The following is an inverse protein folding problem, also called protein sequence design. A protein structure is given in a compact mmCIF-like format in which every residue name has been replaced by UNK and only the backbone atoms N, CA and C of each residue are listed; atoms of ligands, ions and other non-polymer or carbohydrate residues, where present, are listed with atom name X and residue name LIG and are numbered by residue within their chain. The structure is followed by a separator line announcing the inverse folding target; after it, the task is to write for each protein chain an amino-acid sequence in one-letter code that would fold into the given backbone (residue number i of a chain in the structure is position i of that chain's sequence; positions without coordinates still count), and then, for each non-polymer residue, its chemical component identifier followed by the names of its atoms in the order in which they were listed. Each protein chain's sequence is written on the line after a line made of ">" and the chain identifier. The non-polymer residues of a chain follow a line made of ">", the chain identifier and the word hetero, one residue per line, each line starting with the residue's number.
data_IF_631777062328
#
_entry.id   IF_631777062328
#
_cell.length_a   1.000
_cell.length_b   1.000
_cell.length_c   1.000
_cell.angle_alpha   90.00
_cell.angle_beta   90.00
_cell.angle_gamma   90.00
#
_symmetry.space_group_name_H-M   'P 1'
#
loop_
_entity.id
_entity.type
_entity.pdbx_description
1 polymer ?
#
# COMPACT_ATOMS: atom_id res chain seq x y z
N UNK A 1 -29.15 38.46 11.55
CA UNK A 1 -28.34 37.60 11.10
C UNK A 1 -27.39 37.43 9.69
N UNK A 2 -26.13 38.63 9.91
CA UNK A 2 -25.42 38.38 8.81
C UNK A 2 -23.55 37.66 9.91
N UNK A 3 -23.89 37.12 11.37
CA UNK A 3 -22.65 37.22 11.67
C UNK A 3 -22.50 34.99 11.33
N UNK A 4 -23.58 33.98 10.92
CA UNK A 4 -23.73 33.16 10.85
C UNK A 4 -23.37 32.76 9.39
N UNK A 5 -23.76 33.46 8.03
CA UNK A 5 -22.79 33.04 7.01
C UNK A 5 -21.32 33.36 6.73
N UNK A 6 -20.65 34.17 8.03
CA UNK A 6 -19.24 34.69 7.75
C UNK A 6 -18.55 32.92 8.31
N UNK A 7 -19.25 32.40 9.20
CA UNK A 7 -18.16 31.34 10.04
C UNK A 7 -18.54 30.32 8.66
N UNK A 8 -19.57 30.23 8.21
CA UNK A 8 -19.84 29.27 7.27
C UNK A 8 -19.29 29.06 6.00
N UNK A 9 -18.70 30.08 5.51
CA UNK A 9 -17.93 30.52 5.03
C UNK A 9 -16.21 30.23 4.71
N UNK A 10 -16.05 30.68 5.89
CA UNK A 10 -14.36 30.38 6.68
C UNK A 10 -14.05 28.87 6.64
N UNK A 11 -15.14 27.99 7.44
CA UNK A 11 -15.09 26.85 7.63
C UNK A 11 -15.04 25.58 6.53
N UNK A 12 -15.78 26.16 5.29
CA UNK A 12 -16.08 25.75 3.89
C UNK A 12 -14.52 26.21 3.13
N UNK A 13 -13.73 27.07 3.27
CA UNK A 13 -12.52 27.24 2.96
C UNK A 13 -11.77 26.39 3.66
N UNK A 14 -11.70 26.65 5.14
CA UNK A 14 -10.33 25.71 5.86
C UNK A 14 -10.53 24.17 5.78
N UNK A 15 -11.69 23.82 5.15
CA UNK A 15 -11.91 22.33 4.66
C UNK A 15 -11.36 22.43 3.61
N UNK A 16 -11.49 23.03 2.78
CA UNK A 16 -11.51 23.00 1.07
C UNK A 16 -9.36 22.96 1.36
N UNK A 17 -8.72 23.91 1.51
CA UNK A 17 -7.02 23.93 1.86
C UNK A 17 -6.64 22.59 2.18
N UNK A 18 -7.61 22.20 3.62
CA UNK A 18 -6.51 20.91 4.72
C UNK A 18 -7.17 19.82 3.23
N UNK A 19 -8.37 19.69 2.90
CA UNK A 19 -8.63 18.60 1.57
C UNK A 19 -7.32 18.92 0.53
N UNK A 20 -7.26 19.88 -0.13
CA UNK A 20 -6.17 19.73 -1.28
C UNK A 20 -4.58 19.54 -0.47
N UNK A 21 -4.94 20.09 0.39
CA UNK A 21 -3.05 19.75 1.12
C UNK A 21 -2.75 18.16 1.18
N UNK A 22 -3.49 17.69 1.56
CA UNK A 22 -3.79 15.64 1.76
C UNK A 22 -3.65 15.33 0.76
N UNK A 23 -4.05 15.69 -0.39
CA UNK A 23 -4.32 15.24 -2.00
C UNK A 23 -2.84 15.73 -2.41
N UNK A 24 -2.18 17.05 -2.17
CA UNK A 24 -0.72 16.81 -2.72
C UNK A 24 0.12 16.00 -2.25
N UNK A 25 -0.08 16.00 -0.52
CA UNK A 25 0.86 14.84 0.24
C UNK A 25 0.66 13.66 -0.68
N UNK A 26 0.05 12.87 -0.87
CA UNK A 26 -0.50 11.48 -1.86
C UNK A 26 0.30 11.66 -2.82
N UNK A 27 -0.14 12.53 -3.98
CA UNK A 27 0.44 12.74 -5.12
C UNK A 27 1.96 12.83 -4.99
N UNK A 28 2.26 13.47 -4.05
CA UNK A 28 4.26 13.09 -3.66
C UNK A 28 4.12 12.10 -3.65
N UNK A 29 3.57 11.21 -2.88
CA UNK A 29 3.95 9.88 -2.04
C UNK A 29 4.07 8.62 -2.97
N UNK A 30 3.31 9.04 -3.88
CA UNK A 30 2.64 8.16 -5.36
C UNK A 30 4.13 8.53 -6.58
N UNK A 31 4.34 9.72 -6.66
CA UNK A 31 5.42 10.17 -7.51
C UNK A 31 6.49 9.28 -6.77
N UNK A 32 7.06 9.59 -5.68
CA UNK A 32 8.17 8.75 -4.78
C UNK A 32 8.38 7.65 -4.99
N UNK A 33 7.37 7.09 -5.19
CA UNK A 33 6.47 5.37 -4.91
C UNK A 33 7.27 4.94 -6.48
N UNK A 34 6.60 5.85 -7.43
CA UNK A 34 7.11 5.76 -8.42
C UNK A 34 8.70 5.35 -9.21
N UNK A 35 9.33 6.60 -8.76
CA UNK A 35 10.50 6.53 -8.91
C UNK A 35 11.29 5.37 -8.33
N UNK A 36 10.91 4.99 -6.72
CA UNK A 36 11.39 3.47 -5.95
C UNK A 36 11.49 2.71 -6.53
N UNK A 37 10.15 2.58 -7.26
CA UNK A 37 9.94 1.30 -7.54
C UNK A 37 10.20 0.89 -9.23
N UNK A 38 10.54 2.02 -9.93
CA UNK A 38 10.86 2.14 -11.57
C UNK A 38 9.56 1.70 -12.36
N UNK A 39 8.41 2.09 -11.85
CA UNK A 39 7.44 1.60 -12.75
C UNK A 39 7.45 2.38 -14.20
N UNK A 40 6.58 1.38 -15.20
CA UNK A 40 7.22 1.62 -16.85
C UNK A 40 6.01 0.90 -16.85
N UNK A 41 5.50 1.52 -18.28
CA UNK A 41 4.34 1.11 -19.19
C UNK A 41 4.76 -0.38 -19.24
N UNK A 42 3.58 -1.44 -19.84
CA UNK A 42 3.50 -2.19 -19.86
C UNK A 42 3.50 -3.50 -17.65
N UNK A 43 3.87 -2.79 -17.33
CA UNK A 43 4.00 -3.48 -15.86
C UNK A 43 2.69 -4.07 -15.16
N UNK A 44 2.85 -4.69 -14.67
CA UNK A 44 1.90 -5.38 -13.43
C UNK A 44 2.14 -5.00 -12.54
N UNK A 45 1.58 -4.54 -11.48
CA UNK A 45 2.05 -3.85 -10.15
C UNK A 45 0.93 -4.86 -9.31
N UNK A 46 0.74 -4.54 -8.16
CA UNK A 46 -0.13 -4.55 -7.36
C UNK A 46 -0.07 -3.89 -6.12
N UNK A 47 -1.27 -3.44 -6.01
CA UNK A 47 -1.25 -2.76 -4.32
C UNK A 47 -2.01 -3.99 -3.30
N UNK A 48 -1.28 -4.31 -2.48
CA UNK A 48 -1.69 -5.11 -1.01
C UNK A 48 -2.44 -4.51 0.13
N UNK A 49 -3.63 -4.81 0.44
CA UNK A 49 -4.27 -4.14 1.68
C UNK A 49 -4.75 -2.24 0.60
N UNK A 50 -5.45 -2.67 -0.61
CA UNK A 50 -5.59 -1.42 -0.79
C UNK A 50 -5.94 0.08 -0.14
N UNK A 51 -6.88 -0.75 0.54
CA UNK A 51 -8.01 0.10 0.96
C UNK A 51 -8.55 1.12 0.10
N UNK A 52 -8.63 2.34 -0.09
CA UNK A 52 -9.41 3.26 -0.78
C UNK A 52 -8.61 3.16 -2.46
N UNK A 53 -7.72 2.10 -2.57
CA UNK A 53 -7.01 2.27 -4.18
C UNK A 53 -6.39 3.09 -4.59
N UNK A 54 -6.02 4.53 -3.66
CA UNK A 54 -5.26 5.46 -4.23
C UNK A 54 -3.90 5.29 -4.65
N UNK A 55 -3.10 4.37 -4.50
CA UNK A 55 -1.92 4.18 -4.90
C UNK A 55 -1.72 3.31 -6.00
N UNK A 56 -2.65 2.12 -5.90
CA UNK A 56 -2.80 1.33 -7.15
C UNK A 56 -3.44 2.15 -8.34
N UNK A 57 -4.56 2.91 -8.18
CA UNK A 57 -4.89 4.05 -9.00
C UNK A 57 -3.45 4.64 -9.89
N UNK A 58 -2.53 5.07 -8.38
CA UNK A 58 -1.45 5.65 -8.94
C UNK A 58 -0.37 5.20 -9.60
N UNK A 59 -0.14 4.12 -9.64
CA UNK A 59 0.50 2.72 -10.52
C UNK A 59 -0.15 2.68 -11.94
N UNK A 60 -1.96 2.78 -12.14
CA UNK A 60 -2.42 2.23 -12.72
C UNK A 60 -2.25 3.42 -14.21
N UNK A 61 -2.10 4.66 -13.02
CA UNK A 61 -1.71 5.84 -14.81
C UNK A 61 -0.05 5.91 -15.65
N UNK A 62 0.43 5.35 -14.77
CA UNK A 62 2.14 5.32 -14.59
C UNK A 62 2.38 3.65 -16.32
N UNK A 63 1.37 2.71 -15.78
CA UNK A 63 1.89 1.45 -16.61
C UNK A 63 1.03 1.76 -17.50
N UNK A 64 -0.12 2.41 -17.38
CA UNK A 64 -0.71 2.66 -18.82
C UNK A 64 -1.68 1.63 -19.05
N UNK A 65 -2.28 1.46 -20.86
CA UNK A 65 -3.29 0.71 -20.82
C UNK A 65 -2.51 -1.00 -21.22
N UNK A 66 -1.54 -0.66 -21.16
CA UNK A 66 -0.48 -2.38 -21.63
C UNK A 66 -0.15 -2.58 -20.95
N UNK A 67 -0.55 -2.38 -19.33
CA UNK A 67 0.10 -2.80 -18.03
C UNK A 67 -1.18 -3.33 -17.48
N UNK A 68 -1.16 -3.80 -16.24
CA UNK A 68 -2.17 -4.09 -15.19
C UNK A 68 -2.28 -4.09 -13.85
N UNK A 69 -2.67 -3.43 -12.97
CA UNK A 69 -2.91 -3.10 -11.70
C UNK A 69 -3.55 -3.92 -11.02
N UNK A 70 -3.04 -4.59 -9.70
CA UNK A 70 -4.18 -5.84 -9.08
C UNK A 70 -4.24 -4.78 -7.73
N UNK A 71 -5.91 -4.42 -7.01
CA UNK A 71 -5.85 -4.28 -5.74
C UNK A 71 -6.25 -5.39 -4.77
N UNK A 72 -5.70 -5.34 -3.93
CA UNK A 72 -6.15 -6.25 -2.79
C UNK A 72 -6.77 -6.04 -2.09
N UNK A 73 -7.78 -6.52 -1.40
CA UNK A 73 -8.64 -6.27 0.03
C UNK A 73 -9.05 -7.62 0.54
N UNK A 74 -8.79 -7.45 1.90
CA UNK A 74 -9.74 -8.45 2.87
C UNK A 74 -10.91 -8.43 3.45
N UNK A 75 -11.22 -7.17 3.53
CA UNK A 75 -12.47 -6.86 4.04
C UNK A 75 -13.47 -6.57 3.04
N UNK A 76 -14.57 -7.42 3.15
CA UNK A 76 -15.06 -7.86 1.90
C UNK A 76 -16.01 -6.40 1.80
N UNK A 77 -16.47 -5.28 2.56
CA UNK A 77 -17.25 -3.99 2.08
C UNK A 77 -16.30 -3.23 1.55
N UNK A 78 -14.99 -3.15 1.84
CA UNK A 78 -14.17 -2.35 1.31
C UNK A 78 -13.60 -2.71 -0.33
N UNK A 79 -13.71 -3.89 -0.36
CA UNK A 79 -13.44 -4.47 -1.48
C UNK A 79 -14.39 -4.17 -2.46
N UNK A 80 -15.54 -4.24 -2.36
CA UNK A 80 -16.86 -3.73 -2.94
C UNK A 80 -17.20 -2.52 -3.21
N UNK A 81 -16.73 -1.50 -1.95
CA UNK A 81 -16.15 -0.48 -2.31
C UNK A 81 -15.37 0.03 -3.67
N UNK A 82 -14.41 -0.48 -3.61
CA UNK A 82 -12.82 -0.61 -4.17
C UNK A 82 -13.61 -1.52 -5.72
N UNK A 83 -14.23 -2.13 -5.99
CA UNK A 83 -14.69 -2.45 -7.40
C UNK A 83 -15.18 -1.50 -8.29
N UNK A 84 -17.25 -0.76 -7.25
CA UNK A 84 -17.35 0.44 -7.92
C UNK A 84 -16.67 1.45 -7.54
N UNK A 85 -15.41 1.98 -7.24
CA UNK A 85 -14.45 2.89 -7.73
C UNK A 85 -13.71 2.25 -8.89
N UNK A 86 -13.29 1.25 -8.99
CA UNK A 86 -13.10 0.72 -10.60
C UNK A 86 -14.07 0.74 -11.52
N UNK A 87 -14.92 0.42 -11.44
CA UNK A 87 -16.55 0.83 -12.56
C UNK A 87 -16.55 2.52 -12.59
N UNK A 88 -16.52 3.14 -11.56
CA UNK A 88 -16.77 4.40 -11.67
C UNK A 88 -15.55 5.31 -12.78
N UNK A 89 -14.50 4.99 -12.39
CA UNK A 89 -12.99 5.01 -13.34
C UNK A 89 -13.24 4.54 -14.87
N UNK A 90 -13.45 3.68 -15.12
CA UNK A 90 -13.64 2.76 -16.10
C UNK A 90 -14.80 3.70 -16.95
N UNK A 91 -15.74 4.20 -16.40
CA UNK A 91 -17.18 4.38 -17.00
C UNK A 91 -16.80 5.87 -17.67
N UNK A 92 -15.32 6.68 -16.77
CA UNK A 92 -14.87 8.13 -17.05
C UNK A 92 -13.44 8.12 -17.96
N UNK A 93 -13.20 7.01 -18.63
CA UNK A 93 -12.27 6.46 -19.48
C UNK A 93 -10.68 7.03 -18.44
N UNK A 94 -10.51 6.65 -17.17
CA UNK A 94 -9.78 7.28 -16.29
C UNK A 94 -8.98 6.26 -15.61
N UNK A 95 -9.28 4.58 -16.18
CA UNK A 95 -8.49 3.43 -15.56
C UNK A 95 -9.09 2.63 -16.46
N UNK A 96 -8.23 1.30 -16.87
CA UNK A 96 -9.11 0.74 -17.97
C UNK A 96 -8.05 -0.98 -17.66
N UNK A 97 -7.05 -0.86 -16.76
CA UNK A 97 -6.41 -1.77 -16.39
C UNK A 97 -6.30 -2.42 -14.89
N UNK A 98 -7.39 -2.15 -13.89
CA UNK A 98 -7.60 -2.52 -12.74
C UNK A 98 -8.71 -3.42 -12.30
N UNK A 99 -7.78 -4.43 -11.84
CA UNK A 99 -8.67 -5.64 -11.12
C UNK A 99 -8.66 -5.56 -9.85
N UNK A 100 -9.64 -5.71 -9.06
CA UNK A 100 -9.88 -6.21 -7.39
C UNK A 100 -9.90 -7.39 -7.29
N UNK A 101 -9.22 -7.83 -6.42
CA UNK A 101 -8.73 -9.19 -6.05
C UNK A 101 -9.22 -9.52 -4.37
N UNK A 102 -9.88 -10.81 -3.80
CA UNK A 102 -10.13 -10.61 -2.85
C UNK A 102 -8.70 -11.30 -2.11
N UNK A 103 -8.48 -10.83 -1.04
CA UNK A 103 -7.09 -11.69 -0.39
C UNK A 103 -7.35 -12.23 0.85
N UNK A 104 -6.92 -13.11 1.28
CA UNK A 104 -7.04 -14.19 2.36
C UNK A 104 -5.77 -13.73 3.83
N UNK A 105 -6.64 -13.96 5.12
CA UNK A 105 -5.16 -13.46 6.12
C UNK A 105 -4.23 -14.09 5.73
N UNK A 106 -3.80 -14.87 5.21
CA UNK A 106 -2.19 -15.79 5.05
C UNK A 106 -1.95 -15.56 4.04
N UNK A 107 -2.27 -15.04 2.75
CA UNK A 107 -2.49 -15.07 0.96
C UNK A 107 -3.31 -13.71 0.18
N UNK A 108 -1.96 -13.34 -0.44
CA UNK A 108 -2.42 -12.42 -1.76
C UNK A 108 -3.93 -12.22 -2.67
N UNK A 109 -3.44 -13.83 -2.64
CA UNK A 109 -4.47 -14.74 -3.84
C UNK A 109 -4.08 -14.09 -5.46
N UNK A 110 -2.74 -13.42 -5.51
CA UNK A 110 -1.93 -13.22 -6.49
C UNK A 110 -1.88 -14.21 -7.24
N UNK A 111 -1.72 -14.13 -8.61
CA UNK A 111 -0.95 -15.26 -9.87
C UNK A 111 0.23 -15.29 -9.45
N UNK A 112 0.87 -16.26 -9.40
CA UNK A 112 2.14 -16.60 -9.42
C UNK A 112 3.33 -16.10 -10.50
N UNK A 113 4.03 -15.42 -10.05
CA UNK A 113 5.10 -15.04 -10.82
C UNK A 113 4.12 -13.70 -11.52
N UNK A 114 3.28 -12.80 -11.47
CA UNK A 114 2.50 -12.03 -11.98
C UNK A 114 2.95 -10.73 -12.42
N UNK A 115 3.98 -10.50 -10.99
CA UNK A 115 3.92 -9.14 -11.17
C UNK A 115 5.25 -8.26 -11.10
N UNK A 116 5.51 -7.18 -11.68
CA UNK A 116 6.83 -6.74 -11.92
C UNK A 116 7.48 -6.06 -10.22
N UNK A 117 5.95 -5.36 -9.79
CA UNK A 117 5.91 -4.77 -8.55
C UNK A 117 5.25 -5.06 -7.56
N UNK A 118 5.42 -5.21 -6.23
CA UNK A 118 4.21 -5.05 -5.19
C UNK A 118 4.23 -3.88 -4.19
N UNK A 119 3.38 -3.32 -4.11
CA UNK A 119 3.08 -1.88 -2.60
C UNK A 119 2.78 -2.87 -1.41
N UNK A 120 2.67 -2.59 -0.20
CA UNK A 120 1.93 -2.63 1.15
C UNK A 120 2.93 -1.59 1.73
N UNK A 121 1.63 -0.45 1.86
CA UNK A 121 1.67 0.54 2.55
C UNK A 121 0.58 0.22 3.73
N UNK A 122 1.51 0.83 5.15
CA UNK A 122 0.85 0.66 5.97
C UNK A 122 -0.61 -0.73 6.49
N UNK A 123 0.04 -1.84 6.06
CA UNK A 123 -0.79 -2.98 6.14
C UNK A 123 -0.10 -4.23 6.61
N UNK A 124 1.62 -3.98 6.66
CA UNK A 124 2.29 -5.41 7.06
C UNK A 124 2.16 -5.63 8.73
N UNK A 125 2.19 -4.52 9.22
CA UNK A 125 1.65 -4.36 10.75
C UNK A 125 0.30 -5.26 11.62
N UNK A 126 -0.41 -5.47 10.11
CA UNK A 126 -1.91 -6.55 10.58
C UNK A 126 -1.39 -7.68 10.49
N UNK A 127 -0.44 -8.36 9.83
CA UNK A 127 -0.53 -9.36 8.93
C UNK A 127 -0.03 -10.49 10.33
N UNK A 128 -0.84 -11.04 10.85
CA UNK A 128 -0.89 -12.32 11.76
C UNK A 128 -0.31 -13.45 11.27
N UNK A 129 -0.12 -13.78 10.48
CA UNK A 129 0.64 -15.25 9.74
C UNK A 129 2.14 -14.34 8.75
N UNK A 130 2.97 -13.98 9.20
CA UNK A 130 3.97 -13.37 8.07
C UNK A 130 4.58 -14.34 7.58
N UNK A 131 5.11 -15.35 7.57
CA UNK A 131 5.78 -16.85 6.67
C UNK A 131 4.68 -16.86 5.64
N UNK A 132 3.82 -17.55 5.92
CA UNK A 132 2.65 -17.69 5.15
C UNK A 132 2.12 -16.54 4.13
N UNK A 133 2.26 -15.20 4.61
CA UNK A 133 2.01 -13.95 4.14
C UNK A 133 3.08 -13.38 2.77
N UNK A 134 4.52 -13.40 3.41
CA UNK A 134 5.67 -13.63 2.88
C UNK A 134 5.84 -13.85 1.80
N UNK A 135 5.92 -15.51 2.13
CA UNK A 135 5.84 -16.78 0.84
C UNK A 135 4.76 -16.08 -0.42
N UNK A 136 3.62 -15.97 -0.21
CA UNK A 136 2.66 -15.24 -0.72
C UNK A 136 3.35 -14.64 -1.85
N UNK A 137 3.64 -13.16 -1.39
CA UNK A 137 4.22 -11.97 -1.68
C UNK A 137 5.57 -12.25 -2.66
N UNK A 138 6.34 -13.32 -1.85
CA UNK A 138 7.81 -13.72 -3.21
C UNK A 138 7.29 -14.70 -4.10
N UNK A 139 5.69 -15.51 -4.43
CA UNK A 139 5.41 -16.03 -5.34
C UNK A 139 4.96 -15.49 -6.30
N UNK A 140 4.54 -14.31 -5.67
CA UNK A 140 3.42 -13.69 -6.83
C UNK A 140 4.20 -12.52 -7.89
N UNK A 141 5.55 -12.15 -7.34
CA UNK A 141 7.04 -11.12 -8.16
C UNK A 141 7.53 -12.52 -8.91
N UNK A 142 7.22 -11.67 -10.02
CA UNK A 142 8.50 -12.01 -10.94
C UNK A 142 10.13 -12.76 -10.50
N UNK A 143 10.63 -13.14 -11.13
CA UNK A 143 12.24 -13.34 -10.63
C UNK A 143 12.85 -11.44 -11.13
N UNK A 144 13.50 -10.70 -9.87
CA UNK A 144 13.49 -9.42 -9.86
C UNK A 144 12.91 -8.29 -9.82
N UNK A 145 11.37 -8.88 -9.55
CA UNK A 145 10.53 -7.96 -8.97
C UNK A 145 10.61 -7.20 -7.67
N UNK A 146 9.96 -6.59 -7.47
CA UNK A 146 10.23 -4.73 -6.54
C UNK A 146 9.23 -5.16 -5.60
N UNK A 147 9.56 -5.14 -4.42
CA UNK A 147 8.45 -5.10 -3.25
C UNK A 147 9.02 -3.73 -2.34
N UNK A 148 7.75 -3.26 -2.18
CA UNK A 148 7.85 -1.69 -1.44
C UNK A 148 7.11 -1.89 -0.06
N UNK A 149 7.86 -2.10 0.75
CA UNK A 149 6.83 -1.99 2.13
C UNK A 149 7.01 -0.21 3.00
N UNK A 150 5.97 -0.25 2.94
CA UNK A 150 5.54 1.46 3.60
C UNK A 150 5.25 1.11 5.26
N UNK A 151 6.06 1.48 6.12
CA UNK A 151 5.25 1.47 7.36
C UNK A 151 5.61 2.91 8.57
N UNK A 152 5.59 2.44 9.41
CA UNK A 152 5.64 3.04 10.79
C UNK A 152 6.35 2.34 11.29
N UNK A 153 7.46 3.06 12.73
CA UNK A 153 7.77 2.39 13.92
C UNK A 153 5.96 2.38 15.07
N UNK A 154 6.57 1.41 16.07
CA UNK A 154 5.32 1.33 16.85
C UNK A 154 5.17 2.72 17.74
N UNK A 155 4.06 3.54 18.03
CA UNK A 155 3.58 4.39 18.53
C UNK A 155 3.98 4.78 19.28
N UNK A 156 4.98 5.84 20.31
CA UNK A 156 5.06 6.42 21.66
C UNK A 156 3.85 5.55 22.81
N UNK A 157 4.16 4.71 23.84
CA UNK A 157 3.07 4.57 24.89
C UNK A 157 2.23 3.44 24.30
N UNK A 158 2.46 2.79 23.42
CA UNK A 158 1.72 0.93 22.90
C UNK A 158 2.91 0.81 23.08
N UNK A 159 3.25 -0.47 23.65
CA UNK A 159 4.16 -1.32 24.07
C UNK A 159 4.00 -2.81 23.62
N UNK A 160 5.20 -3.65 23.35
CA UNK A 160 4.66 -4.97 22.80
C UNK A 160 3.87 -5.67 24.17
N UNK A 161 3.13 -5.45 25.14
CA UNK A 161 2.58 -5.57 25.76
C UNK A 161 0.59 -5.65 25.55
N UNK A 162 0.71 -4.58 24.43
CA UNK A 162 -0.58 -4.02 24.24
C UNK A 162 -0.71 -4.53 23.04
N UNK A 163 -0.65 -6.12 22.60
CA UNK A 163 -1.00 -6.46 21.15
C UNK A 163 -2.11 -6.40 20.67
N UNK A 164 -2.08 -6.06 19.66
CA UNK A 164 -3.40 -6.06 19.02
C UNK A 164 -4.24 -7.87 18.47
N UNK A 165 -5.23 -7.87 19.12
CA UNK A 165 -5.83 -9.46 18.96
C UNK A 165 -5.55 -9.93 17.38
N UNK A 166 -4.64 -10.95 17.42
CA UNK A 166 -4.18 -11.85 15.93
C UNK A 166 -3.45 -11.29 15.61
N UNK A 167 -2.37 -9.85 16.28
CA UNK A 167 -1.33 -9.50 15.97
C UNK A 167 0.13 -10.22 16.58
N UNK A 168 0.90 -10.94 15.74
CA UNK A 168 1.95 -11.26 16.61
C UNK A 168 2.55 -10.20 17.92
N UNK A 169 2.94 -10.54 18.85
CA UNK A 169 3.45 -9.72 19.98
C UNK A 169 4.35 -8.94 19.80
N UNK A 170 5.55 -9.26 18.63
CA UNK A 170 6.64 -8.35 18.26
C UNK A 170 6.30 -7.12 17.28
N UNK A 171 5.33 -6.78 16.92
CA UNK A 171 5.09 -6.39 16.12
C UNK A 171 3.94 -4.87 16.66
N UNK A 172 3.74 -5.05 18.19
CA UNK A 172 3.13 -3.79 19.25
C UNK A 172 1.91 -3.78 18.80
N UNK A 173 1.11 -3.65 17.39
CA UNK A 173 -0.12 -3.93 16.96
C UNK A 173 -0.36 -2.64 16.16
N UNK A 174 0.16 -1.74 16.26
CA UNK A 174 0.25 0.17 16.33
C UNK A 174 1.54 0.45 15.52
N UNK A 175 2.02 0.07 14.33
CA UNK A 175 3.06 0.01 13.53
C UNK A 175 4.26 -1.51 13.88
N UNK A 176 5.47 -1.28 12.92
CA UNK A 176 5.96 -2.40 12.95
C UNK A 176 7.75 -1.86 13.12
N UNK A 177 8.59 -2.21 14.20
CA UNK A 177 9.79 -1.90 13.95
C UNK A 177 10.43 -2.14 12.56
N UNK A 178 11.52 -1.21 12.16
CA UNK A 178 11.95 -1.91 10.70
C UNK A 178 12.51 -2.91 10.88
N UNK A 179 13.45 -3.41 11.77
CA UNK A 179 14.20 -4.57 12.25
C UNK A 179 13.42 -5.89 11.62
N UNK A 180 12.52 -5.74 12.47
CA UNK A 180 11.74 -6.75 12.66
C UNK A 180 10.75 -7.11 11.46
N UNK A 181 10.39 -6.36 10.38
CA UNK A 181 9.94 -5.95 9.19
C UNK A 181 11.39 -6.54 7.80
N UNK A 182 12.28 -5.65 8.30
CA UNK A 182 13.77 -6.75 7.27
C UNK A 182 13.81 -8.23 7.58
N UNK A 183 13.86 -8.65 9.00
CA UNK A 183 14.18 -10.15 9.76
C UNK A 183 13.15 -10.80 8.55
N UNK A 184 11.96 -10.79 9.10
CA UNK A 184 10.74 -11.48 8.10
C UNK A 184 10.90 -11.86 7.09
N UNK A 185 10.63 -10.37 6.20
CA UNK A 185 11.29 -10.49 4.48
C UNK A 185 12.40 -11.32 4.10
N UNK A 186 13.73 -11.17 4.61
CA UNK A 186 14.70 -11.47 4.57
C UNK A 186 15.03 -13.45 4.48
N UNK A 187 13.88 -13.52 5.76
CA UNK A 187 13.56 -14.98 6.29
C UNK A 187 12.94 -15.62 5.14
N UNK A 188 11.98 -14.93 4.24
CA UNK A 188 11.09 -15.94 3.21
C UNK A 188 11.83 -15.62 2.03
N UNK A 189 13.47 -15.15 1.91
CA UNK A 189 14.07 -15.22 0.64
C UNK A 189 14.22 -13.59 -0.15
N UNK A 190 13.73 -12.94 0.42
CA UNK A 190 14.08 -11.39 -0.42
C UNK A 190 15.39 -10.75 -0.11
N UNK A 191 16.06 -10.25 -0.49
CA UNK A 191 17.05 -8.96 -0.67
C UNK A 191 16.52 -7.32 -0.29
N UNK A 192 17.30 -6.96 0.67
CA UNK A 192 16.98 -5.91 1.10
C UNK A 192 18.30 -5.45 -0.05
N UNK A 193 17.18 -3.95 -1.50
CA UNK A 193 17.58 -3.02 -2.10
C UNK A 193 17.92 -1.49 -1.55
N UNK A 194 16.84 -0.75 -0.71
CA UNK A 194 17.08 0.22 -0.22
C UNK A 194 16.21 0.48 0.92
N UNK A 195 16.72 1.49 2.03
CA UNK A 195 16.11 1.71 3.40
C UNK A 195 15.96 3.33 3.01
N UNK A 196 14.34 4.05 3.51
CA UNK A 196 14.38 4.80 3.16
C UNK A 196 14.30 5.43 4.28
N UNK A 197 14.16 6.10 5.24
CA UNK A 197 13.61 6.65 6.52
C UNK A 197 13.33 7.95 6.69
N UNK A 198 12.78 8.68 5.83
CA UNK A 198 12.55 9.84 5.88
C UNK A 198 11.03 10.09 4.99
N UNK A 199 10.80 8.92 4.82
CA UNK A 199 9.12 8.70 4.17
C UNK A 199 8.07 9.38 5.21
N UNK A 200 6.78 10.21 4.32
CA UNK A 200 5.90 11.06 4.83
C UNK A 200 5.17 10.43 5.64
N UNK A 201 4.67 11.20 7.04
CA UNK A 201 3.54 11.14 7.61
C UNK A 201 4.83 10.12 8.93
N UNK A 202 6.13 10.41 9.21
CA UNK A 202 6.32 9.45 10.09
C UNK A 202 7.02 7.99 9.83
N UNK A 203 6.78 7.65 8.52
CA UNK A 203 6.88 6.22 8.19
C UNK A 203 8.34 6.42 7.30
N UNK A 204 9.00 4.76 7.20
CA UNK A 204 10.13 4.67 6.46
C UNK A 204 9.18 3.85 5.22
N UNK A 205 10.28 3.38 4.33
CA UNK A 205 9.82 2.42 3.44
C UNK A 205 11.36 1.73 3.12
N UNK A 206 10.91 0.48 3.51
CA UNK A 206 12.65 -0.91 2.96
C UNK A 206 11.66 -1.21 1.24
N UNK A 207 12.52 -1.25 0.24
CA UNK A 207 13.02 -1.58 -0.81
C UNK A 207 13.43 -2.86 -0.43
N UNK A 208 12.56 -4.30 -1.41
CA UNK A 208 13.43 -5.46 -1.50
C UNK A 208 13.19 -6.26 -3.02
N UNK A 209 13.80 -7.14 -3.10
CA UNK A 209 13.84 -7.64 -4.81
C UNK A 209 13.74 -8.93 -3.68
N UNK A 210 13.35 -9.49 -5.00
CA UNK A 210 13.04 -10.91 -5.20
C UNK A 210 14.42 -11.32 -6.20
N UNK A 211 15.21 -12.29 -5.20
CA UNK A 211 16.23 -12.81 -6.32
C UNK A 211 15.82 -13.81 -7.36
N UNK A 212 16.95 -13.34 -7.93
CA UNK A 212 16.75 -14.65 -9.23
C UNK A 212 17.38 -16.25 -8.50
N UNK A 213 16.64 -17.23 -8.95
CA UNK A 213 16.76 -18.76 -8.62
C UNK A 213 18.03 -19.08 -8.86
#
# INVERSE_FOLDING_TARGET
>A
MRRTRFISVCLSFVACVIFLAARAQKDEEIARLEKVMGWKAGQVVADVGAGEGEFGFGAARVVGETGKVYLTELDEKKRKALEDEVKRREAKNKVVNVMVVQAAEKQTNLPDNCCDGIILRRVYHHITAPDEMDASLLRSLKPGGVLAVIEFPPRKGLTESDPVKGVPANRGGHGIPQKILVAELTHAGFAVDQTINDWPDDSYCVVFRKTAP
#
